data_IF_741626829808
#
_entry.id   IF_741626829808
#
_cell.length_a   1.000
_cell.length_b   1.000
_cell.length_c   1.000
_cell.angle_alpha   90.00
_cell.angle_beta   90.00
_cell.angle_gamma   90.00
#
_symmetry.space_group_name_H-M   'P 1'
#
loop_
_entity.id
_entity.type
_entity.pdbx_description
1 polymer ?
#
# COMPACT_ATOMS: atom_id res chain seq x y z
N UNK A 1 13.96 -8.36 26.99
CA UNK A 1 13.62 -7.89 28.31
C UNK A 1 12.41 -6.92 28.56
N UNK A 2 11.40 -7.70 28.94
CA UNK A 2 10.24 -6.54 29.51
C UNK A 2 10.56 -6.48 30.77
N UNK A 3 10.68 -5.02 30.65
CA UNK A 3 11.11 -4.24 31.92
C UNK A 3 9.87 -3.72 32.75
N UNK A 4 8.87 -4.94 33.58
CA UNK A 4 8.13 -4.39 34.31
C UNK A 4 8.65 -3.91 35.49
N UNK A 5 8.15 -2.55 35.80
CA UNK A 5 8.52 -1.75 37.51
C UNK A 5 7.56 -1.66 38.35
N UNK A 6 7.60 -1.35 39.20
CA UNK A 6 6.88 -0.33 40.42
C UNK A 6 7.48 1.01 40.59
N UNK A 7 6.87 2.13 40.42
CA UNK A 7 7.57 3.18 40.78
C UNK A 7 6.27 4.42 41.72
N UNK A 8 6.43 5.07 42.22
CA UNK A 8 5.93 6.21 42.90
C UNK A 8 5.21 6.63 41.87
N UNK A 9 4.36 7.14 42.50
CA UNK A 9 3.43 7.87 41.76
C UNK A 9 2.58 8.98 41.80
N UNK A 10 3.06 10.11 41.26
CA UNK A 10 2.89 11.64 41.33
C UNK A 10 1.67 12.28 41.81
N UNK A 11 1.61 12.82 42.68
CA UNK A 11 0.75 13.82 43.18
C UNK A 11 -0.07 15.02 41.85
N UNK A 12 -0.80 15.40 41.47
CA UNK A 12 -1.40 16.95 40.58
C UNK A 12 -1.16 17.81 41.38
N UNK A 13 -1.55 18.18 42.72
CA UNK A 13 -2.20 18.84 43.40
C UNK A 13 -1.80 18.83 44.60
N UNK A 14 -0.88 19.74 45.38
CA UNK A 14 -0.24 19.72 46.45
C UNK A 14 -0.79 21.39 47.19
N UNK A 15 -2.13 21.25 47.62
CA UNK A 15 -2.67 21.80 48.66
C UNK A 15 -2.01 21.80 50.06
N UNK A 16 -1.12 22.62 50.66
CA UNK A 16 -0.48 23.09 51.71
C UNK A 16 -1.93 22.77 52.78
N UNK A 17 -1.59 22.56 54.07
CA UNK A 17 -2.58 22.21 54.82
C UNK A 17 -1.94 22.58 56.02
N UNK A 18 -2.58 23.04 57.66
CA UNK A 18 -1.78 23.08 58.92
C UNK A 18 -1.86 21.44 59.20
N UNK A 19 -0.52 21.34 59.97
CA UNK A 19 0.44 20.55 59.66
C UNK A 19 -0.78 19.60 61.36
N UNK A 20 -1.69 19.13 62.30
CA UNK A 20 -2.20 18.82 63.13
C UNK A 20 -1.49 18.72 64.65
N UNK A 21 -0.39 18.42 64.02
CA UNK A 21 0.97 17.75 65.49
C UNK A 21 1.59 18.94 65.57
N UNK A 22 1.94 19.81 64.48
CA UNK A 22 3.14 20.77 65.06
C UNK A 22 2.76 22.14 64.33
N UNK A 23 1.65 22.16 63.69
CA UNK A 23 1.00 23.39 63.66
C UNK A 23 1.93 24.25 62.19
N UNK A 24 2.54 23.90 61.52
CA UNK A 24 3.69 24.14 60.19
C UNK A 24 2.36 23.85 59.19
N UNK A 25 2.72 25.13 58.02
CA UNK A 25 1.84 25.30 57.00
C UNK A 25 2.55 24.17 55.75
N UNK A 26 3.69 23.23 56.58
CA UNK A 26 3.97 21.89 55.50
C UNK A 26 3.59 20.80 55.78
N UNK A 27 2.08 21.07 55.53
CA UNK A 27 1.40 19.54 55.78
C UNK A 27 0.60 19.62 54.09
N UNK A 28 0.93 17.92 53.40
CA UNK A 28 0.67 18.33 52.02
C UNK A 28 0.51 16.49 52.00
N UNK A 29 -0.12 16.67 50.51
CA UNK A 29 -0.66 14.70 50.40
C UNK A 29 0.37 14.83 49.32
N UNK A 30 0.17 13.44 49.88
CA UNK A 30 2.11 11.88 48.94
C UNK A 30 1.00 11.29 48.35
N UNK A 31 1.70 10.82 47.32
CA UNK A 31 1.31 9.56 46.76
C UNK A 31 2.19 8.73 46.83
N UNK A 32 2.21 7.21 47.57
CA UNK A 32 3.02 6.05 47.81
C UNK A 32 2.09 5.03 46.86
N UNK A 33 1.25 4.97 46.12
CA UNK A 33 0.22 3.88 45.27
C UNK A 33 1.57 3.56 44.24
N UNK A 34 1.48 1.82 43.79
CA UNK A 34 2.10 1.13 43.38
C UNK A 34 1.62 1.23 41.79
N UNK A 35 2.26 1.54 40.59
CA UNK A 35 1.40 0.97 39.50
C UNK A 35 2.91 0.27 38.39
N UNK A 36 1.75 -0.52 37.91
CA UNK A 36 2.39 -1.70 37.00
C UNK A 36 2.97 -0.48 35.72
N UNK A 37 3.79 -0.50 35.32
CA UNK A 37 4.51 0.24 34.34
C UNK A 37 5.31 -0.80 33.33
N UNK A 38 4.67 -0.45 32.01
CA UNK A 38 5.94 -0.97 31.04
C UNK A 38 6.56 0.56 30.41
N UNK A 39 8.06 0.67 30.83
CA UNK A 39 8.60 1.60 30.46
C UNK A 39 8.33 2.80 31.16
N UNK A 40 7.87 3.58 30.54
CA UNK A 40 7.06 5.01 31.05
C UNK A 40 5.76 4.90 31.35
N UNK A 41 5.15 4.06 30.33
CA UNK A 41 3.22 3.37 30.35
C UNK A 41 2.91 2.98 31.39
N UNK A 42 2.06 3.87 32.58
CA UNK A 42 1.08 2.75 33.10
C UNK A 42 0.39 2.08 32.55
N UNK A 43 0.05 0.50 33.61
CA UNK A 43 -0.96 -0.15 32.82
C UNK A 43 -2.13 -0.44 33.47
N UNK A 44 -1.65 -0.80 34.64
CA UNK A 44 -2.82 -0.91 35.69
C UNK A 44 -2.14 -0.48 37.67
N UNK A 45 -2.75 0.13 37.90
CA UNK A 45 -2.47 0.27 39.81
C UNK A 45 -2.49 -0.70 40.42
N UNK A 46 -1.20 -1.51 40.99
CA UNK A 46 -0.91 -2.56 41.98
C UNK A 46 -1.61 -2.62 43.62
N UNK A 47 -1.09 -1.00 43.64
CA UNK A 47 -2.11 -0.61 45.31
C UNK A 47 -2.10 1.22 45.02
N UNK A 48 -2.97 1.64 46.08
CA UNK A 48 -3.70 2.86 45.53
C UNK A 48 -3.24 3.30 47.11
N UNK A 49 -2.57 4.41 47.59
CA UNK A 49 -1.80 4.87 49.00
C UNK A 49 -1.83 6.38 49.13
N UNK A 50 -2.41 7.42 49.81
CA UNK A 50 -2.46 8.34 50.16
C UNK A 50 -2.42 8.49 51.60
N UNK A 51 -1.40 9.49 51.95
CA UNK A 51 -0.94 9.88 52.94
C UNK A 51 -0.51 11.61 52.79
N UNK A 52 -1.27 12.20 54.06
CA UNK A 52 -0.76 13.45 53.99
C UNK A 52 0.84 13.13 55.13
N UNK A 53 1.75 13.85 54.42
CA UNK A 53 2.55 14.02 55.24
C UNK A 53 3.10 15.67 55.57
N UNK A 54 3.75 15.64 56.71
CA UNK A 54 4.32 17.14 57.33
C UNK A 54 5.74 17.12 57.33
N UNK A 55 6.34 18.09 56.64
CA UNK A 55 7.89 18.09 56.29
C UNK A 55 8.24 18.58 57.78
N UNK A 56 7.53 19.49 58.39
CA UNK A 56 8.48 19.84 59.70
C UNK A 56 8.65 18.87 60.34
N UNK A 57 7.81 18.02 61.02
CA UNK A 57 7.65 16.93 62.11
C UNK A 57 7.83 15.53 61.74
N UNK A 58 7.61 15.41 60.09
CA UNK A 58 7.40 13.99 60.18
C UNK A 58 6.28 13.19 60.38
N UNK A 59 4.85 13.87 60.91
CA UNK A 59 3.61 13.48 60.73
C UNK A 59 2.75 13.14 59.55
N UNK A 60 2.45 11.95 59.84
CA UNK A 60 1.45 11.46 58.94
C UNK A 60 0.21 10.85 58.34
N UNK A 61 -0.59 11.27 57.71
CA UNK A 61 -1.85 10.64 58.24
C UNK A 61 -2.47 10.09 57.15
N UNK A 62 -3.29 8.87 56.61
CA UNK A 62 -3.51 7.75 55.68
C UNK A 62 -4.50 8.87 55.17
N UNK A 63 -5.14 9.23 54.09
CA UNK A 63 -6.15 9.55 53.11
C UNK A 63 -6.87 8.26 52.20
N UNK A 64 -8.18 8.27 52.49
CA UNK A 64 -9.14 7.29 51.54
C UNK A 64 -8.89 8.31 50.25
N UNK A 65 -8.63 7.46 49.12
CA UNK A 65 -9.24 7.78 47.71
C UNK A 65 -10.28 8.39 47.67
N UNK A 66 -11.19 8.00 48.01
CA UNK A 66 -12.69 8.72 47.82
C UNK A 66 -12.63 10.44 48.74
N UNK A 67 -11.77 10.56 49.49
CA UNK A 67 -11.93 11.84 49.70
C UNK A 67 -10.35 12.87 49.17
N UNK A 68 -10.14 12.40 47.94
CA UNK A 68 -9.09 13.38 47.52
C UNK A 68 -10.10 14.18 46.62
N UNK A 69 -9.41 15.68 46.19
CA UNK A 69 -9.83 16.26 45.54
C UNK A 69 -9.87 16.23 44.04
N UNK A 70 -10.92 16.89 43.25
CA UNK A 70 -11.56 16.18 42.02
C UNK A 70 -10.59 16.06 41.39
N UNK A 71 -9.90 16.60 40.71
CA UNK A 71 -8.21 16.35 40.17
C UNK A 71 -7.40 16.02 40.42
N UNK A 72 -7.61 14.93 41.24
CA UNK A 72 -6.22 13.80 41.89
C UNK A 72 -6.77 12.87 41.34
N UNK A 73 -8.80 12.81 41.66
CA UNK A 73 -9.35 10.95 40.97
C UNK A 73 -9.30 11.27 39.73
N UNK A 74 -10.11 12.39 38.92
CA UNK A 74 -9.30 12.75 37.70
C UNK A 74 -8.22 12.29 36.86
N UNK A 75 -7.20 12.52 37.69
CA UNK A 75 -5.49 11.40 37.44
C UNK A 75 -5.91 10.55 37.42
N UNK A 76 -6.54 9.30 37.92
CA UNK A 76 -6.76 7.91 37.85
C UNK A 76 -6.63 7.56 36.43
N UNK A 77 -7.29 8.14 35.61
CA UNK A 77 -6.91 7.70 34.40
C UNK A 77 -5.68 7.87 33.48
N UNK A 78 -5.09 8.00 34.16
CA UNK A 78 -3.80 8.00 33.56
C UNK A 78 -2.93 6.76 33.92
N UNK A 79 -3.45 6.14 34.90
CA UNK A 79 -2.49 4.82 35.11
C UNK A 79 -3.18 3.66 34.42
N UNK A 80 -4.37 4.10 33.68
CA UNK A 80 -5.25 2.59 32.78
C UNK A 80 -5.02 3.41 31.24
N UNK A 81 -3.97 3.94 30.96
CA UNK A 81 -3.71 4.75 29.32
C UNK A 81 -2.81 3.29 28.67
N UNK A 82 -2.57 2.73 29.61
CA UNK A 82 -1.30 1.18 29.03
C UNK A 82 -2.48 0.40 28.64
N UNK A 83 -3.22 0.17 29.58
CA UNK A 83 -4.55 -0.97 29.69
C UNK A 83 -5.36 -0.90 28.79
N UNK A 84 -5.53 0.51 28.21
CA UNK A 84 -6.98 0.95 27.47
C UNK A 84 -5.49 0.89 25.82
N UNK A 85 -4.51 1.05 25.92
CA UNK A 85 -3.54 1.14 24.70
C UNK A 85 -3.76 -0.42 24.15
N UNK A 86 -3.66 -1.47 25.08
CA UNK A 86 -3.08 -2.90 24.86
C UNK A 86 -4.64 -3.61 24.43
N UNK A 87 -5.57 -2.91 25.27
CA UNK A 87 -7.16 -3.05 24.66
C UNK A 87 -7.64 -3.25 23.37
N UNK A 88 -7.53 -1.87 22.81
CA UNK A 88 -6.98 -1.38 21.53
C UNK A 88 -6.20 -2.14 20.54
N UNK A 89 -5.04 -1.95 20.80
CA UNK A 89 -3.84 -3.15 19.79
C UNK A 89 -5.00 -4.43 19.46
N UNK A 90 -5.13 -5.10 20.72
CA UNK A 90 -6.09 -6.58 20.83
C UNK A 90 -7.18 -6.46 19.85
N UNK A 91 -7.94 -5.53 20.43
CA UNK A 91 -9.45 -5.65 19.38
C UNK A 91 -9.00 -4.92 17.42
N UNK A 92 -8.35 -4.12 17.40
CA UNK A 92 -7.63 -4.60 15.61
C UNK A 92 -7.11 -5.68 15.70
N UNK A 93 -5.62 -6.15 16.52
CA UNK A 93 -5.38 -7.78 15.95
C UNK A 93 -6.68 -8.57 15.60
N UNK A 94 -7.68 -8.88 16.82
CA UNK A 94 -8.54 -9.94 16.63
C UNK A 94 -9.66 -9.51 15.40
N UNK A 95 -10.06 -8.31 15.20
CA UNK A 95 -10.40 -7.45 13.96
C UNK A 95 -9.84 -7.76 12.44
N UNK A 96 -8.56 -7.74 12.61
CA UNK A 96 -7.81 -8.13 11.36
C UNK A 96 -7.60 -9.15 11.36
N UNK A 97 -7.86 -10.34 12.00
CA UNK A 97 -7.85 -11.67 12.26
C UNK A 97 -9.26 -12.51 10.98
N UNK A 98 -10.03 -11.58 11.40
CA UNK A 98 -11.49 -12.22 11.21
C UNK A 98 -11.67 -11.59 9.59
N UNK A 99 -10.90 -10.30 9.78
CA UNK A 99 -11.26 -9.79 8.33
C UNK A 99 -10.56 -10.63 7.41
N UNK A 100 -9.02 -11.13 7.85
CA UNK A 100 -8.25 -11.89 6.92
C UNK A 100 -9.07 -12.91 6.29
N UNK A 101 -9.72 -13.51 7.23
CA UNK A 101 -10.24 -15.05 7.05
C UNK A 101 -11.78 -15.21 6.82
N UNK A 102 -12.18 -14.16 6.62
CA UNK A 102 -13.71 -13.16 5.37
C UNK A 102 -13.16 -13.21 4.33
N UNK A 103 -12.07 -12.39 3.89
CA UNK A 103 -11.01 -12.40 2.68
C UNK A 103 -10.54 -13.21 2.01
N UNK A 104 -10.13 -14.47 2.68
CA UNK A 104 -9.40 -15.30 2.04
C UNK A 104 -11.05 -16.40 1.64
N UNK A 105 -11.64 -16.72 2.63
CA UNK A 105 -12.95 -17.29 2.13
C UNK A 105 -13.69 -16.44 0.32
N UNK A 106 -13.73 -14.92 1.13
CA UNK A 106 -14.11 -14.45 -0.39
C UNK A 106 -13.17 -14.74 -1.36
N UNK A 107 -12.06 -15.10 -1.58
CA UNK A 107 -11.39 -15.20 -2.64
C UNK A 107 -10.79 -16.46 -2.90
N UNK A 108 -11.79 -17.55 -2.18
CA UNK A 108 -11.85 -19.15 -2.62
C UNK A 108 -13.29 -18.82 -3.08
N UNK A 109 -14.26 -18.51 -2.93
CA UNK A 109 -15.63 -17.90 -3.81
C UNK A 109 -15.77 -17.58 -4.99
N UNK A 110 -15.16 -16.02 -4.89
CA UNK A 110 -14.69 -15.16 -6.39
C UNK A 110 -13.01 -15.36 -6.80
N UNK A 111 -12.73 -16.54 -7.04
CA UNK A 111 -11.14 -15.98 -7.65
C UNK A 111 -10.85 -15.37 -8.75
N UNK A 112 -9.73 -14.62 -8.71
CA UNK A 112 -9.23 -13.68 -9.65
C UNK A 112 -7.72 -13.90 -11.00
N UNK A 113 -8.07 -13.89 -11.31
CA UNK A 113 -6.04 -14.16 -12.03
C UNK A 113 -5.34 -13.39 -11.15
N UNK A 114 -4.11 -14.40 -10.79
CA UNK A 114 -2.91 -13.67 -9.29
C UNK A 114 -3.31 -13.87 -8.28
N UNK A 115 -4.62 -14.54 -7.77
CA UNK A 115 -4.60 -14.66 -6.77
C UNK A 115 -3.53 -15.73 -6.28
N UNK A 116 -2.96 -15.38 -4.72
CA UNK A 116 -1.48 -16.29 -4.38
C UNK A 116 -2.20 -16.97 -3.36
N UNK A 117 -1.28 -18.22 -3.78
CA UNK A 117 -2.18 -19.05 -2.43
C UNK A 117 -0.78 -19.87 -2.08
N UNK A 118 -0.75 -19.60 -0.44
CA UNK A 118 0.66 -20.23 0.20
C UNK A 118 0.47 -21.82 0.42
N UNK A 119 1.24 -22.49 0.28
CA UNK A 119 0.82 -23.87 0.45
C UNK A 119 2.15 -24.81 0.40
N UNK A 120 1.46 -25.81 1.25
CA UNK A 120 2.59 -27.14 1.95
C UNK A 120 2.49 -27.77 0.28
N UNK A 121 3.99 -28.08 -0.10
CA UNK A 121 4.18 -28.52 -1.17
C UNK A 121 3.87 -29.88 -0.90
N UNK A 122 3.97 -30.78 0.00
CA UNK A 122 3.56 -32.06 0.17
C UNK A 122 2.19 -32.63 -0.28
N UNK A 123 1.64 -31.73 0.30
CA UNK A 123 0.18 -31.97 0.02
C UNK A 123 -0.54 -31.18 -1.30
N UNK A 124 0.14 -30.53 -1.61
CA UNK A 124 -0.84 -29.59 -2.72
C UNK A 124 0.11 -29.77 -3.62
N UNK A 125 1.62 -30.58 -4.56
CA UNK A 125 1.77 -30.97 -5.65
C UNK A 125 2.28 -32.41 -5.44
N UNK A 126 1.93 -33.07 -4.54
CA UNK A 126 2.11 -34.23 -4.12
C UNK A 126 3.72 -34.96 -3.81
N UNK A 127 4.50 -33.57 -3.87
CA UNK A 127 6.00 -33.70 -3.84
C UNK A 127 6.16 -34.83 -1.83
N UNK A 128 7.03 -35.50 -2.39
CA UNK A 128 7.61 -35.84 -0.51
C UNK A 128 7.83 -34.67 0.07
N UNK A 129 7.57 -34.76 1.47
CA UNK A 129 7.86 -33.79 2.39
C UNK A 129 9.41 -33.71 2.63
N UNK A 130 9.41 -32.70 2.18
CA UNK A 130 10.86 -32.17 3.07
C UNK A 130 11.37 -31.39 3.47
N UNK A 131 12.38 -30.53 4.41
CA UNK A 131 12.42 -29.47 5.47
C UNK A 131 12.09 -27.76 5.44
N UNK A 132 12.29 -27.40 3.70
CA UNK A 132 11.40 -26.80 3.34
C UNK A 132 10.62 -26.79 2.07
N UNK A 133 9.33 -26.90 3.13
CA UNK A 133 8.22 -27.07 2.26
C UNK A 133 7.11 -26.26 1.96
N UNK A 134 6.98 -25.37 1.86
CA UNK A 134 6.07 -24.05 1.65
C UNK A 134 6.75 -23.45 0.06
N UNK A 135 5.49 -23.89 -0.62
CA UNK A 135 5.38 -23.15 -2.00
C UNK A 135 4.55 -21.68 -1.98
N UNK A 136 4.60 -21.32 -3.31
CA UNK A 136 3.61 -19.92 -3.73
C UNK A 136 2.74 -21.02 -4.96
N UNK A 137 1.49 -20.95 -4.97
CA UNK A 137 0.98 -21.25 -6.30
C UNK A 137 -0.16 -19.76 -6.97
N UNK A 138 0.07 -19.90 -7.92
CA UNK A 138 -0.29 -18.91 -8.26
C UNK A 138 -1.82 -19.04 -9.13
N UNK A 139 -3.03 -18.38 -9.26
CA UNK A 139 -3.90 -18.68 -10.20
C UNK A 139 -3.72 -18.01 -11.73
N UNK A 140 -3.62 -18.60 -12.26
CA UNK A 140 -3.45 -18.14 -13.88
C UNK A 140 -4.79 -18.40 -14.35
N UNK A 141 -5.51 -19.21 -14.58
CA UNK A 141 -7.08 -19.70 -15.32
C UNK A 141 -7.96 -20.44 -14.39
N UNK A 142 -9.23 -19.83 -14.50
CA UNK A 142 -10.31 -20.14 -13.97
C UNK A 142 -11.29 -20.22 -14.75
N UNK A 143 -12.22 -21.34 -13.90
CA UNK A 143 -13.48 -21.34 -14.85
C UNK A 143 -14.90 -21.44 -13.91
N UNK A 144 -15.90 -22.09 -14.31
CA UNK A 144 -16.97 -22.03 -13.44
C UNK A 144 -16.48 -23.44 -12.46
N UNK A 145 -15.83 -24.49 -12.72
CA UNK A 145 -15.77 -25.73 -12.39
C UNK A 145 -13.75 -25.74 -11.80
N UNK A 146 -13.44 -25.31 -12.30
CA UNK A 146 -11.75 -25.75 -12.43
C UNK A 146 -10.95 -24.32 -12.17
N UNK A 147 -9.39 -24.52 -11.54
CA UNK A 147 -8.59 -23.63 -11.20
C UNK A 147 -7.64 -24.20 -11.56
N UNK A 148 -6.83 -23.03 -12.48
CA UNK A 148 -5.07 -23.74 -12.87
C UNK A 148 -4.44 -22.99 -12.78
N UNK A 149 -3.71 -23.67 -11.96
CA UNK A 149 -2.14 -22.81 -11.06
C UNK A 149 -0.87 -22.91 -11.50
N UNK A 150 0.29 -21.87 -11.76
CA UNK A 150 1.20 -22.61 -11.73
C UNK A 150 2.28 -21.86 -10.51
N UNK A 151 3.06 -22.94 -10.10
CA UNK A 151 3.72 -23.36 -8.20
C UNK A 151 4.85 -22.86 -8.99
N UNK A 152 5.47 -22.47 -7.78
CA UNK A 152 6.88 -21.87 -7.84
C UNK A 152 7.77 -22.94 -7.62
N UNK A 153 9.13 -23.08 -8.86
CA UNK A 153 9.96 -23.12 -8.28
C UNK A 153 11.09 -23.26 -7.27
N UNK A 154 10.90 -23.09 -6.40
CA UNK A 154 11.39 -22.00 -5.11
C UNK A 154 10.72 -22.69 -3.99
N UNK A 155 11.16 -23.59 -3.22
CA UNK A 155 10.63 -23.84 -1.48
C UNK A 155 11.13 -23.03 -0.85
N UNK A 156 10.17 -22.73 0.74
CA UNK A 156 10.48 -21.86 1.70
C UNK A 156 10.62 -22.80 2.75
N UNK A 157 11.29 -22.56 3.86
CA UNK A 157 11.15 -22.63 5.30
C UNK A 157 10.36 -22.20 6.14
N UNK A 158 10.52 -20.93 6.14
CA UNK A 158 9.02 -20.01 6.57
C UNK A 158 8.48 -18.97 5.97
N UNK A 159 7.05 -18.55 6.09
CA UNK A 159 6.28 -17.46 5.90
C UNK A 159 7.05 -16.39 5.66
N UNK A 160 7.98 -15.91 5.98
CA UNK A 160 8.79 -14.74 6.66
C UNK A 160 9.68 -14.39 5.05
N UNK A 161 10.22 -15.91 4.78
CA UNK A 161 11.18 -15.91 3.36
C UNK A 161 10.17 -15.87 2.04
N UNK A 162 9.06 -16.41 2.17
CA UNK A 162 7.98 -15.86 0.97
C UNK A 162 7.57 -14.41 1.10
N UNK A 163 7.87 -13.27 1.82
CA UNK A 163 7.19 -12.41 2.42
C UNK A 163 8.36 -12.01 1.74
N UNK A 164 9.66 -12.05 1.82
CA UNK A 164 10.79 -11.59 1.56
C UNK A 164 10.88 -11.52 -0.31
N UNK A 165 10.18 -12.56 -0.77
CA UNK A 165 10.54 -12.62 -1.59
C UNK A 165 9.21 -11.80 -2.72
N UNK A 166 8.44 -11.88 -2.14
CA UNK A 166 6.88 -11.17 -2.95
C UNK A 166 7.88 -9.77 -2.51
N UNK A 167 8.32 -8.98 -1.14
CA UNK A 167 8.24 -7.75 -1.24
C UNK A 167 9.80 -7.61 -2.25
N UNK A 168 10.56 -8.48 -2.70
CA UNK A 168 11.84 -8.08 -3.80
C UNK A 168 11.49 -8.55 -5.02
N UNK A 169 9.82 -8.44 -4.89
CA UNK A 169 9.91 -8.76 -6.52
C UNK A 169 10.25 -10.04 -7.14
N UNK A 170 10.16 -10.92 -6.47
CA UNK A 170 11.20 -12.33 -7.11
C UNK A 170 9.66 -13.10 -7.91
N UNK A 171 8.79 -12.75 -7.70
CA UNK A 171 7.92 -13.46 -8.06
C UNK A 171 7.46 -13.13 -10.44
N UNK A 172 7.86 -12.02 -10.39
CA UNK A 172 7.66 -11.81 -11.98
C UNK A 172 9.20 -11.73 -12.39
N UNK A 173 10.25 -12.74 -11.77
CA UNK A 173 11.12 -13.45 -12.52
C UNK A 173 10.94 -14.70 -13.49
N UNK A 174 11.32 -14.73 -14.45
CA UNK A 174 10.75 -15.56 -15.47
C UNK A 174 10.73 -17.68 -14.84
N UNK A 175 11.81 -17.55 -14.34
CA UNK A 175 11.63 -18.90 -13.87
C UNK A 175 11.49 -19.38 -12.41
N UNK A 176 10.71 -17.83 -11.97
CA UNK A 176 10.29 -18.24 -10.55
C UNK A 176 9.32 -19.08 -10.54
N UNK A 177 8.59 -19.61 -11.29
CA UNK A 177 6.77 -20.66 -11.54
C UNK A 177 7.36 -21.44 -12.20
N UNK A 178 6.98 -22.58 -12.21
CA UNK A 178 6.86 -23.72 -12.91
C UNK A 178 6.21 -23.51 -14.27
N UNK A 179 6.68 -23.73 -15.84
CA UNK A 179 6.20 -23.90 -16.96
C UNK A 179 4.94 -24.66 -16.89
N UNK A 180 4.97 -26.02 -15.69
CA UNK A 180 3.95 -26.79 -16.10
C UNK A 180 2.94 -26.25 -14.70
N UNK A 181 1.50 -26.32 -15.24
CA UNK A 181 0.62 -25.76 -14.49
C UNK A 181 -0.26 -27.28 -14.08
N UNK A 182 -0.87 -26.74 -13.08
CA UNK A 182 -1.82 -27.89 -12.30
C UNK A 182 -3.24 -27.48 -12.28
N UNK A 183 -4.01 -28.30 -12.31
CA UNK A 183 -5.27 -27.84 -12.84
C UNK A 183 -6.30 -29.06 -11.52
N UNK A 184 -6.68 -27.63 -10.89
CA UNK A 184 -8.03 -28.43 -9.68
C UNK A 184 -9.79 -28.11 -10.05
N UNK A 185 -10.04 -29.37 -9.23
CA UNK A 185 -11.71 -28.29 -9.33
C UNK A 185 -11.83 -27.77 -8.38
N UNK A 186 -12.52 -26.82 -8.37
CA UNK A 186 -12.70 -25.64 -7.22
C UNK A 186 -13.16 -26.26 -5.92
N UNK A 187 -14.05 -27.78 -6.27
CA UNK A 187 -13.83 -28.63 -5.01
C UNK A 187 -13.00 -29.29 -4.29
N UNK A 188 -12.02 -29.20 -5.00
CA UNK A 188 -10.31 -30.10 -4.40
C UNK A 188 -9.29 -28.64 -3.56
N UNK A 189 -9.77 -27.42 -4.63
CA UNK A 189 -9.28 -26.62 -3.90
C UNK A 189 -10.02 -25.72 -2.57
N UNK A 190 -11.08 -26.25 -2.75
CA UNK A 190 -11.75 -25.65 -1.04
C UNK A 190 -11.03 -26.94 0.24
N UNK A 191 -11.02 -28.25 -0.47
CA UNK A 191 -10.71 -28.91 0.84
C UNK A 191 -9.17 -29.09 0.68
N UNK A 192 -8.36 -28.17 0.33
CA UNK A 192 -7.07 -28.00 0.19
C UNK A 192 -7.10 -27.05 1.25
N UNK A 193 -8.09 -25.89 1.12
CA UNK A 193 -8.07 -25.00 2.39
C UNK A 193 -8.76 -25.63 3.70
N UNK A 194 -9.51 -26.21 3.79
CA UNK A 194 -9.90 -27.10 4.72
C UNK A 194 -9.14 -28.35 5.64
N UNK A 195 -8.38 -28.64 4.98
CA UNK A 195 -7.36 -29.30 5.13
C UNK A 195 -5.88 -28.58 5.51
N UNK A 196 -6.11 -27.33 5.68
CA UNK A 196 -4.70 -26.57 5.77
C UNK A 196 -3.58 -27.54 4.44
N UNK A 197 -3.76 -27.48 3.17
CA UNK A 197 -2.92 -27.58 2.28
C UNK A 197 -2.49 -26.37 2.11
N UNK A 198 -3.89 -25.64 1.71
CA UNK A 198 -3.69 -24.09 1.39
C UNK A 198 -3.62 -23.49 2.83
N UNK A 199 -2.63 -22.69 3.31
CA UNK A 199 -3.11 -22.27 4.63
C UNK A 199 -3.10 -20.68 4.55
N UNK A 200 -2.61 -20.02 3.43
CA UNK A 200 -2.85 -18.52 3.30
C UNK A 200 -2.91 -18.17 1.82
N UNK A 201 -4.12 -17.59 1.58
CA UNK A 201 -4.41 -16.69 0.57
C UNK A 201 -4.32 -14.91 0.38
N UNK A 202 -3.96 -14.98 -0.86
CA UNK A 202 -3.75 -13.20 -0.78
C UNK A 202 -3.48 -12.77 -2.36
N UNK A 203 -5.09 -11.45 -2.52
CA UNK A 203 -5.62 -11.19 -3.60
C UNK A 203 -4.26 -9.62 -3.60
N UNK A 204 -3.65 -9.70 -5.12
CA UNK A 204 -3.13 -8.93 -5.28
C UNK A 204 -3.50 -7.20 -5.17
N UNK A 205 -3.14 -6.12 -4.60
CA UNK A 205 -3.44 -5.32 -5.02
C UNK A 205 -3.26 -4.15 -6.00
N UNK A 206 -3.75 -4.03 -7.02
CA UNK A 206 -2.94 -3.62 -8.34
C UNK A 206 -2.27 -5.31 -9.03
N UNK A 207 -0.92 -4.53 -8.70
CA UNK A 207 0.02 -5.97 -9.04
C UNK A 207 1.08 -6.08 -8.31
N UNK A 208 0.88 -6.05 -6.53
CA UNK A 208 1.51 -5.89 -5.37
C UNK A 208 0.96 -7.00 -4.34
N UNK A 209 1.57 -7.05 -3.66
CA UNK A 209 1.62 -7.74 -2.48
C UNK A 209 3.06 -7.88 -1.30
N UNK A 210 2.69 -7.04 -0.21
CA UNK A 210 4.02 -6.52 0.43
C UNK A 210 4.71 -5.21 -0.10
N UNK A 211 3.95 -4.40 -1.22
CA UNK A 211 5.04 -3.59 -1.55
C UNK A 211 6.27 -4.27 -2.81
N UNK A 212 6.02 -5.27 -3.16
CA UNK A 212 6.88 -5.81 -4.52
C UNK A 212 5.79 -6.60 -5.35
N UNK A 213 6.29 -6.54 -6.79
CA UNK A 213 5.39 -7.01 -7.78
C UNK A 213 5.54 -8.61 -7.34
N UNK A 214 4.49 -9.24 -7.93
CA UNK A 214 3.73 -10.30 -7.67
C UNK A 214 3.09 -10.87 -9.68
N UNK A 215 2.71 -10.08 -10.34
CA UNK A 215 2.57 -9.84 -11.66
C UNK A 215 3.30 -8.36 -12.11
N UNK A 216 3.73 -9.05 -14.04
CA UNK A 216 4.03 -7.56 -14.68
C UNK A 216 3.04 -7.23 -14.69
N UNK A 217 2.78 -5.60 -14.71
CA UNK A 217 1.83 -4.48 -15.40
C UNK A 217 1.52 -5.11 -16.20
N UNK A 218 0.26 -5.10 -16.74
CA UNK A 218 0.16 -4.67 -18.50
C UNK A 218 0.95 -3.72 -18.93
N UNK A 219 1.47 -4.14 -20.17
CA UNK A 219 1.71 -3.13 -20.64
C UNK A 219 1.12 -1.69 -21.12
N UNK A 220 1.34 -0.91 -21.17
CA UNK A 220 0.26 0.15 -21.14
C UNK A 220 0.13 -0.09 -22.32
N UNK A 221 -1.61 0.44 -22.69
CA UNK A 221 -1.94 0.28 -24.40
C UNK A 221 -1.12 1.16 -25.14
N UNK A 222 -0.96 0.92 -26.13
CA UNK A 222 -0.33 1.84 -27.66
C UNK A 222 -1.50 2.86 -27.28
N UNK A 223 -1.14 4.38 -27.82
CA UNK A 223 -1.82 5.38 -28.09
C UNK A 223 -2.73 5.18 -29.06
N UNK A 224 -2.18 4.40 -30.06
CA UNK A 224 -2.63 4.29 -31.70
C UNK A 224 -2.77 2.31 -31.60
N UNK A 225 -3.78 1.74 -31.13
CA UNK A 225 -3.98 0.57 -31.74
C UNK A 225 -4.06 0.03 -32.97
N UNK A 226 -3.28 -0.74 -33.51
CA UNK A 226 -3.04 -1.35 -34.70
C UNK A 226 -2.07 -0.75 -35.89
N UNK A 227 -1.70 0.47 -34.96
CA UNK A 227 -0.39 1.28 -35.99
C UNK A 227 0.66 1.11 -35.60
N UNK A 228 1.33 0.99 -36.86
CA UNK A 228 3.08 0.60 -36.35
C UNK A 228 3.46 1.69 -36.69
N UNK A 229 3.73 2.74 -35.30
CA UNK A 229 4.61 3.57 -35.60
C UNK A 229 5.76 3.68 -35.88
N UNK A 230 6.41 4.76 -36.58
CA UNK A 230 8.21 4.45 -36.30
C UNK A 230 8.65 4.91 -35.23
N UNK A 231 10.31 4.61 -35.24
CA UNK A 231 10.73 4.78 -33.81
C UNK A 231 11.06 5.88 -33.50
N UNK A 232 11.23 6.90 -34.24
CA UNK A 232 11.35 8.22 -33.17
C UNK A 232 9.86 8.53 -33.07
N UNK A 233 8.84 8.22 -33.73
CA UNK A 233 7.17 8.99 -32.88
C UNK A 233 7.09 8.09 -31.90
N UNK A 234 7.61 7.08 -31.87
CA UNK A 234 7.39 6.25 -30.31
C UNK A 234 8.22 7.01 -29.29
N UNK A 235 9.39 7.14 -29.71
CA UNK A 235 10.37 7.83 -28.63
C UNK A 235 9.75 9.38 -28.40
N UNK A 236 9.17 10.31 -29.03
CA UNK A 236 8.86 11.40 -28.87
C UNK A 236 7.69 11.22 -28.06
N UNK A 237 6.44 10.31 -28.06
CA UNK A 237 5.64 9.84 -27.32
C UNK A 237 5.94 9.75 -25.98
N UNK A 238 7.23 8.49 -25.70
CA UNK A 238 7.57 8.88 -24.69
C UNK A 238 7.77 10.05 -23.70
N UNK A 239 9.00 11.05 -24.31
CA UNK A 239 9.18 12.34 -24.01
C UNK A 239 8.16 12.59 -23.44
N UNK A 240 6.97 12.87 -24.84
CA UNK A 240 5.64 14.07 -24.27
C UNK A 240 4.84 13.48 -22.92
N UNK A 241 5.24 12.49 -23.31
CA UNK A 241 4.41 12.06 -21.42
C UNK A 241 4.68 12.27 -20.09
N UNK A 242 5.68 12.16 -20.47
CA UNK A 242 7.38 12.69 -18.95
C UNK A 242 7.69 14.00 -18.94
N UNK A 243 6.59 14.80 -20.02
CA UNK A 243 6.60 16.31 -19.49
C UNK A 243 7.88 17.07 -20.39
N UNK A 244 8.85 16.25 -21.56
CA UNK A 244 9.81 16.28 -22.04
C UNK A 244 9.57 16.64 -23.13
N UNK A 245 8.89 18.04 -23.00
CA UNK A 245 8.14 18.70 -24.51
C UNK A 245 9.32 18.98 -25.78
N UNK A 246 10.75 19.59 -25.45
CA UNK A 246 11.34 19.95 -26.46
C UNK A 246 12.49 18.64 -26.99
N UNK A 247 12.29 17.22 -26.50
CA UNK A 247 12.73 16.40 -26.40
C UNK A 247 11.94 15.37 -27.12
N UNK A 248 10.53 15.55 -26.92
CA UNK A 248 9.54 15.30 -27.92
C UNK A 248 9.21 15.98 -29.59
N UNK A 249 9.40 17.14 -29.39
CA UNK A 249 9.75 18.11 -29.98
C UNK A 249 10.65 18.05 -31.56
N UNK A 250 11.43 17.31 -31.18
CA UNK A 250 12.57 16.59 -32.09
C UNK A 250 12.26 15.46 -32.29
N UNK A 251 11.97 14.38 -31.34
CA UNK A 251 11.62 13.09 -32.27
C UNK A 251 10.53 13.02 -33.40
N UNK A 252 9.54 13.71 -32.86
CA UNK A 252 8.32 13.92 -33.60
C UNK A 252 9.06 14.55 -34.89
N UNK A 253 9.90 15.64 -35.05
CA UNK A 253 10.32 16.29 -35.82
C UNK A 253 11.54 15.38 -36.84
N UNK A 254 12.03 14.38 -36.00
CA UNK A 254 12.51 13.23 -37.28
C UNK A 254 11.48 12.37 -37.58
N UNK A 255 10.05 11.72 -36.61
CA UNK A 255 9.62 11.51 -38.03
C UNK A 255 8.75 11.78 -38.58
N UNK A 256 8.60 13.23 -38.42
CA UNK A 256 7.52 14.04 -39.28
C UNK A 256 8.44 14.29 -41.18
N UNK A 257 9.68 14.60 -40.34
CA UNK A 257 10.45 14.82 -41.76
C UNK A 257 11.22 13.05 -42.45
N UNK A 258 10.43 12.15 -42.13
CA UNK A 258 11.00 11.12 -42.19
C UNK A 258 9.49 10.66 -42.97
N UNK A 259 8.10 11.34 -43.13
CA UNK A 259 7.44 11.06 -43.89
C UNK A 259 6.64 10.16 -43.14
N UNK A 260 6.46 10.00 -41.80
CA UNK A 260 5.80 9.59 -40.84
C UNK A 260 4.45 10.25 -40.69
N UNK A 261 3.23 9.88 -41.15
CA UNK A 261 1.80 10.43 -41.05
C UNK A 261 1.53 10.80 -40.03
N UNK A 262 1.69 10.22 -38.79
CA UNK A 262 1.83 9.93 -37.41
C UNK A 262 2.77 10.87 -36.42
N UNK A 263 4.21 11.18 -37.13
CA UNK A 263 5.06 11.83 -36.35
C UNK A 263 4.41 13.17 -36.85
N UNK A 264 3.97 13.35 -38.18
CA UNK A 264 3.51 14.73 -38.57
C UNK A 264 2.02 15.20 -37.90
N UNK A 265 1.26 14.29 -37.40
CA UNK A 265 0.33 14.78 -36.91
C UNK A 265 0.54 15.07 -35.03
N UNK A 266 1.41 14.55 -34.92
CA UNK A 266 2.12 14.87 -33.37
C UNK A 266 2.85 16.26 -33.34
N UNK A 267 3.83 16.40 -34.05
CA UNK A 267 4.57 18.00 -34.57
C UNK A 267 3.50 18.78 -34.75
N UNK A 268 2.26 18.67 -35.83
CA UNK A 268 1.36 19.75 -36.17
C UNK A 268 0.50 20.05 -34.83
N UNK A 269 0.36 19.37 -33.65
CA UNK A 269 -0.17 19.27 -32.46
C UNK A 269 0.75 20.19 -31.43
N UNK A 270 1.70 20.09 -31.49
CA UNK A 270 2.66 20.76 -30.56
C UNK A 270 3.09 22.21 -30.96
N UNK A 271 3.05 22.53 -32.21
CA UNK A 271 3.05 23.61 -32.70
C UNK A 271 1.50 24.61 -32.72
N UNK A 272 0.30 23.75 -32.62
CA UNK A 272 -0.57 24.06 -31.92
C UNK A 272 -1.39 24.44 -31.00
N UNK A 273 -0.48 23.68 -30.20
CA UNK A 273 -0.81 24.05 -28.74
C UNK A 273 0.48 24.50 -28.10
N UNK A 274 1.49 24.72 -28.71
CA UNK A 274 2.57 25.57 -27.96
C UNK A 274 3.10 24.69 -27.19
N UNK A 275 3.46 23.65 -27.28
CA UNK A 275 4.15 22.52 -26.39
C UNK A 275 5.86 22.22 -26.73
N UNK A 276 6.67 22.63 -25.68
CA UNK A 276 8.47 22.99 -26.50
C UNK A 276 8.51 23.87 -27.08
N UNK A 277 7.45 24.76 -27.95
CA UNK A 277 8.00 25.76 -28.83
C UNK A 277 7.06 26.89 -28.46
N UNK A 278 6.69 28.00 -29.15
CA UNK A 278 5.58 29.25 -29.41
C UNK A 278 4.39 28.40 -29.98
N UNK A 279 3.28 29.09 -29.76
CA UNK A 279 2.24 28.38 -30.82
C UNK A 279 2.26 29.25 -32.43
N UNK A 280 2.41 28.25 -33.12
CA UNK A 280 2.22 28.51 -34.99
C UNK A 280 1.63 27.58 -35.66
N UNK A 281 0.38 28.04 -35.57
CA UNK A 281 -0.77 27.78 -36.59
C UNK A 281 -0.13 27.39 -37.96
N UNK A 282 0.57 28.49 -38.65
CA UNK A 282 0.91 27.83 -39.93
C UNK A 282 1.81 26.71 -40.01
N UNK A 283 2.70 26.57 -39.00
CA UNK A 283 3.56 25.42 -39.24
C UNK A 283 2.42 23.95 -38.19
N UNK A 284 1.67 24.05 -37.70
CA UNK A 284 0.65 23.15 -37.49
C UNK A 284 -0.31 22.97 -38.19
N UNK A 285 -0.77 23.47 -39.10
CA UNK A 285 -1.50 23.60 -40.13
C UNK A 285 -1.11 23.22 -41.64
N UNK A 286 0.06 23.30 -42.04
CA UNK A 286 1.29 22.46 -42.38
C UNK A 286 1.21 20.74 -42.56
N UNK A 287 1.54 20.71 -41.41
CA UNK A 287 2.16 19.48 -40.44
C UNK A 287 0.83 18.28 -40.77
N UNK A 288 -0.09 19.03 -40.27
CA UNK A 288 -1.57 17.94 -40.42
C UNK A 288 -2.27 17.81 -41.37
N UNK A 289 -1.97 19.10 -42.44
CA UNK A 289 -1.96 18.71 -44.00
C UNK A 289 -1.49 17.48 -44.45
N UNK A 290 -0.36 17.18 -44.38
CA UNK A 290 0.72 16.30 -44.47
C UNK A 290 0.35 14.86 -44.37
N UNK A 291 0.04 15.08 -42.83
CA UNK A 291 -0.25 14.01 -41.92
C UNK A 291 -1.60 13.33 -42.94
N UNK A 292 -2.51 14.36 -42.83
CA UNK A 292 -4.12 14.30 -43.83
C UNK A 292 -4.11 13.80 -45.07
N UNK A 293 -3.01 14.02 -46.20
CA UNK A 293 -2.81 13.82 -47.22
C UNK A 293 -2.13 12.34 -47.55
N UNK A 294 -1.70 11.99 -46.66
CA UNK A 294 -1.40 10.42 -46.39
C UNK A 294 -2.37 9.72 -45.63
N UNK A 295 -3.88 9.84 -45.75
CA UNK A 295 -5.05 9.14 -45.01
C UNK A 295 -5.17 9.18 -43.44
N UNK A 296 -4.01 10.01 -42.96
CA UNK A 296 -4.17 9.32 -40.90
C UNK A 296 -5.51 10.51 -40.76
N UNK A 297 -6.45 9.65 -40.18
CA UNK A 297 -8.50 10.17 -39.92
C UNK A 297 -8.17 11.47 -38.73
N UNK A 298 -7.04 11.24 -37.82
CA UNK A 298 -6.98 11.98 -36.64
C UNK A 298 -6.33 12.99 -37.20
N UNK A 299 -5.43 13.64 -38.01
CA UNK A 299 -5.00 14.07 -38.95
C UNK A 299 -5.69 15.41 -39.41
N UNK A 300 -6.86 14.41 -40.51
CA UNK A 300 -7.73 15.16 -41.10
C UNK A 300 -9.28 15.73 -39.97
N UNK A 301 -9.54 15.35 -38.56
CA UNK A 301 -10.10 15.70 -37.93
C UNK A 301 -9.21 17.36 -37.23
N UNK A 302 -8.49 16.97 -36.43
CA UNK A 302 -7.38 18.12 -36.39
C UNK A 302 -7.23 19.42 -37.24
N UNK A 303 -6.88 19.12 -38.20
CA UNK A 303 -6.81 20.17 -39.31
C UNK A 303 -7.86 20.74 -39.39
N UNK A 304 -9.27 20.43 -39.65
CA UNK A 304 -10.40 20.51 -39.66
C UNK A 304 -11.27 21.98 -38.36
N UNK A 305 -10.79 21.37 -37.49
CA UNK A 305 -10.92 21.73 -36.01
C UNK A 305 -9.76 23.38 -36.01
N UNK A 306 -8.60 23.23 -36.38
CA UNK A 306 -7.54 24.34 -36.90
C UNK A 306 -8.40 25.20 -37.23
N UNK A 307 -8.67 24.88 -38.76
CA UNK A 307 -9.20 26.37 -39.50
C UNK A 307 -10.53 26.79 -39.30
N UNK A 308 -11.17 26.54 -38.53
CA UNK A 308 -12.53 26.88 -37.75
C UNK A 308 -11.81 28.41 -37.04
N UNK A 309 -10.68 28.37 -36.56
CA UNK A 309 -10.30 29.22 -35.81
C UNK A 309 -9.15 30.43 -36.76
N UNK A 310 -8.26 29.58 -37.86
CA UNK A 310 -7.03 30.01 -38.34
C UNK A 310 -7.65 29.80 -39.99
N UNK A 311 -7.36 30.78 -40.97
CA UNK A 311 -7.48 30.37 -42.59
C UNK A 311 -6.34 29.78 -42.98
N UNK A 312 -6.89 28.86 -43.40
CA UNK A 312 -5.94 27.53 -44.02
C UNK A 312 -6.48 27.43 -45.19
N UNK A 313 -6.90 28.20 -45.91
CA UNK A 313 -7.25 28.52 -47.53
C UNK A 313 -5.65 28.32 -48.40
N UNK A 314 -4.76 28.86 -48.05
CA UNK A 314 -3.42 28.62 -48.89
C UNK A 314 -2.71 27.60 -48.49
N UNK A 315 -3.05 26.64 -47.65
CA UNK A 315 -3.01 25.13 -47.78
C UNK A 315 -2.31 24.32 -48.92
N UNK A 316 -1.61 24.21 -49.67
CA UNK A 316 -1.10 23.87 -51.24
C UNK A 316 -1.81 22.51 -51.15
N UNK A 317 -2.95 21.99 -52.08
CA UNK A 317 -3.49 20.72 -51.92
C UNK A 317 -2.45 19.58 -52.98
N UNK A 318 -0.84 19.79 -52.99
CA UNK A 318 0.01 19.02 -53.50
C UNK A 318 0.34 18.25 -52.96
#
# INVERSE_FOLDING_TARGET
MLLFNTAAADVFYKKQKTCPHCHSEHFSLSNHSKVLRFSILPIIPLSINYQHQCDACGYTSAVSWYSLPPLELASFIKYFIGLVLIVYILTKAILGIHEQADNEIRYLNEPKKFDTYFVYSDKFTGEPKRINNLKVAQLVEFDDKSMTFRVANYTYKYNKDIEIAMRTSMLVQDDYFSSKTMTFTKQQVKQFYEDNSIYKIMRPELYSLYGGFVMHPPKPKPLYAGVKLDKHNQQGITYFKDGQFKEAMESFTLSAKGGYSWGQLNLGQMYRDGQGTEINNEKAAYWLNKATLQGNPKAKIELAELCLSYDCSKLDTQ
#
